data_IF_553545660060
#
_entry.id   IF_553545660060
#
_cell.length_a   1.000
_cell.length_b   1.000
_cell.length_c   1.000
_cell.angle_alpha   90.00
_cell.angle_beta   90.00
_cell.angle_gamma   90.00
#
_symmetry.space_group_name_H-M   'P 1'
#
loop_
_entity.id
_entity.type
_entity.pdbx_description
1 polymer ?
#
# COMPACT_ATOMS: atom_id res chain seq x y z
N UNK A 1 13.76 36.25 3.02
CA UNK A 1 12.45 35.46 3.09
C UNK A 1 12.89 34.59 2.22
N UNK A 2 12.52 33.17 2.54
CA UNK A 2 12.62 31.89 1.72
C UNK A 2 11.40 32.38 1.05
N UNK A 3 11.66 31.93 -0.42
CA UNK A 3 10.77 31.72 -1.48
C UNK A 3 9.72 30.25 -1.35
N UNK A 4 8.48 31.07 -0.94
CA UNK A 4 7.61 29.71 -0.41
C UNK A 4 7.31 28.67 -1.97
N UNK A 5 7.80 27.59 -1.26
CA UNK A 5 7.54 26.54 -2.39
C UNK A 5 6.18 26.44 -3.45
N UNK A 6 5.87 26.56 -4.32
CA UNK A 6 4.22 26.01 -4.60
C UNK A 6 4.74 25.25 -5.57
N UNK A 7 3.66 24.15 -4.16
CA UNK A 7 3.60 22.47 -5.29
C UNK A 7 2.71 22.45 -5.89
N UNK A 8 2.63 21.62 -7.30
CA UNK A 8 2.02 21.74 -8.53
C UNK A 8 1.22 20.03 -8.52
N UNK A 9 0.29 20.05 -9.07
CA UNK A 9 -0.72 18.66 -9.59
C UNK A 9 0.65 17.47 -9.19
N UNK A 10 0.05 16.36 -8.83
CA UNK A 10 1.10 15.43 -8.64
C UNK A 10 1.62 15.03 -10.11
N UNK A 11 2.64 14.89 -9.83
CA UNK A 11 3.55 13.98 -11.11
C UNK A 11 4.42 12.73 -10.43
N UNK A 12 4.52 11.67 -10.85
CA UNK A 12 5.25 10.24 -10.62
C UNK A 12 7.29 10.49 -10.36
N UNK A 13 7.25 11.45 -11.12
CA UNK A 13 8.71 12.07 -11.14
C UNK A 13 8.63 13.31 -10.44
N UNK A 14 8.23 13.15 -9.27
CA UNK A 14 8.04 14.26 -8.28
C UNK A 14 9.26 13.54 -7.22
N UNK A 15 9.95 14.29 -6.35
CA UNK A 15 10.14 13.24 -4.50
C UNK A 15 9.44 13.71 -3.52
N UNK A 16 8.07 14.10 -4.05
CA UNK A 16 7.31 14.62 -2.99
C UNK A 16 5.43 14.30 -3.30
N UNK A 17 4.40 13.66 -2.68
CA UNK A 17 3.20 13.43 -2.95
C UNK A 17 2.74 13.89 -1.93
N UNK A 18 1.19 13.94 -1.73
CA UNK A 18 -0.08 14.42 -1.02
C UNK A 18 -0.75 13.36 -0.45
N UNK A 19 -1.29 13.59 0.74
CA UNK A 19 -2.30 12.91 1.29
C UNK A 19 -3.52 13.61 0.86
N UNK A 20 -4.57 13.46 1.03
CA UNK A 20 -5.74 14.10 0.37
C UNK A 20 -6.79 13.86 1.74
N UNK A 21 -7.46 14.78 2.52
CA UNK A 21 -8.16 14.75 3.44
C UNK A 21 -7.69 14.38 4.77
N UNK A 22 -8.64 14.82 5.93
CA UNK A 22 -7.82 15.22 7.39
C UNK A 22 -7.43 13.67 7.51
N UNK A 23 -8.38 12.42 7.47
CA UNK A 23 -7.81 11.11 8.02
C UNK A 23 -6.27 11.14 7.97
N UNK A 24 -6.17 10.41 6.29
CA UNK A 24 -4.81 9.89 5.56
C UNK A 24 -3.66 11.24 6.16
N UNK A 25 -4.20 12.29 6.37
CA UNK A 25 -3.00 13.38 7.18
C UNK A 25 -2.70 13.26 8.82
N UNK A 26 -3.52 12.87 8.63
CA UNK A 26 -3.08 12.80 10.38
C UNK A 26 -2.47 11.36 10.30
N UNK A 27 -2.96 10.17 10.05
CA UNK A 27 -2.01 8.97 9.82
C UNK A 27 -0.57 8.74 9.11
N UNK A 28 -0.41 10.30 8.46
CA UNK A 28 0.92 10.43 7.69
C UNK A 28 1.62 11.23 8.78
N UNK A 29 1.11 12.13 9.89
CA UNK A 29 2.17 12.89 11.10
C UNK A 29 2.20 11.70 12.27
N UNK A 30 1.02 10.79 12.30
CA UNK A 30 1.09 9.81 13.47
C UNK A 30 2.54 8.73 13.05
N UNK A 31 2.37 8.22 12.25
CA UNK A 31 3.69 7.63 11.36
C UNK A 31 4.85 7.82 10.91
N UNK A 32 5.14 8.80 10.63
CA UNK A 32 5.80 9.97 9.77
C UNK A 32 6.11 11.18 9.62
N UNK A 33 5.97 11.90 10.59
CA UNK A 33 5.89 13.09 10.35
C UNK A 33 7.19 13.80 10.32
N UNK A 34 8.67 13.39 10.28
CA UNK A 34 9.64 14.20 9.69
C UNK A 34 9.75 13.98 8.73
N UNK A 35 8.84 13.10 7.27
CA UNK A 35 8.90 12.97 5.88
C UNK A 35 8.03 14.30 5.69
N UNK A 36 7.45 15.29 6.55
CA UNK A 36 6.34 16.29 6.18
C UNK A 36 6.80 17.39 6.31
N UNK A 37 6.74 17.96 4.98
CA UNK A 37 7.29 19.29 4.54
C UNK A 37 5.98 20.57 4.92
N UNK A 38 5.08 20.22 5.06
CA UNK A 38 3.86 21.24 5.66
C UNK A 38 2.52 20.57 5.35
N UNK A 39 1.31 21.15 6.14
CA UNK A 39 -0.27 20.80 5.85
C UNK A 39 -0.60 22.21 5.18
N UNK A 40 -1.54 22.20 3.92
CA UNK A 40 -2.18 22.56 3.46
C UNK A 40 -3.37 22.66 4.29
N UNK A 41 -4.20 24.26 4.77
CA UNK A 41 -6.01 23.83 5.30
C UNK A 41 -6.35 24.89 4.39
N UNK A 42 -7.78 24.15 4.15
CA UNK A 42 -8.91 25.35 3.38
C UNK A 42 -9.22 26.28 4.61
N UNK A 43 -9.92 27.35 3.73
CA UNK A 43 -10.36 28.36 4.97
C UNK A 43 -11.57 28.16 5.19
N UNK A 44 -12.76 27.21 4.20
CA UNK A 44 -13.99 26.90 4.56
C UNK A 44 -13.81 25.33 5.49
N UNK A 45 -12.75 25.14 6.16
CA UNK A 45 -12.52 23.71 7.11
C UNK A 45 -13.05 24.07 8.35
N UNK A 46 -14.10 22.88 8.41
CA UNK A 46 -15.53 22.97 9.79
C UNK A 46 -14.76 22.99 11.14
N UNK A 47 -12.94 22.52 11.22
CA UNK A 47 -12.07 22.50 12.36
C UNK A 47 -12.56 20.98 13.09
N UNK A 48 -13.31 19.81 12.67
CA UNK A 48 -13.17 18.36 12.81
C UNK A 48 -12.27 18.07 13.76
N UNK A 49 -11.20 18.37 13.50
CA UNK A 49 -10.02 17.99 14.02
C UNK A 49 -9.09 19.15 14.21
N UNK A 50 -8.67 19.32 15.55
CA UNK A 50 -7.64 20.41 15.79
C UNK A 50 -6.28 20.30 15.07
N UNK A 51 -6.38 20.41 13.51
CA UNK A 51 -4.95 20.53 12.98
C UNK A 51 -3.96 21.41 13.38
N UNK A 52 -4.46 22.38 13.58
CA UNK A 52 -3.34 23.81 14.72
C UNK A 52 -2.58 22.89 15.57
N UNK A 53 -3.23 22.24 16.46
CA UNK A 53 -2.81 22.18 17.92
C UNK A 53 -1.77 20.60 17.19
N UNK A 54 -2.34 19.65 16.45
CA UNK A 54 -1.54 18.27 16.16
C UNK A 54 0.16 19.12 15.44
N UNK A 55 -0.05 20.30 14.51
CA UNK A 55 1.02 20.55 13.78
C UNK A 55 1.72 21.24 14.54
N UNK A 56 1.10 22.18 15.59
CA UNK A 56 2.36 22.74 16.90
C UNK A 56 2.81 21.87 17.75
N UNK A 57 2.20 20.60 18.26
CA UNK A 57 2.80 19.82 18.84
C UNK A 57 4.09 18.74 18.30
N UNK A 58 3.93 18.97 16.80
CA UNK A 58 4.70 17.75 15.64
C UNK A 58 5.88 18.82 15.17
N UNK A 59 5.82 19.93 15.63
CA UNK A 59 6.85 21.40 14.86
C UNK A 59 6.26 21.58 13.34
N UNK A 60 5.51 20.81 12.90
CA UNK A 60 4.87 20.73 11.62
C UNK A 60 4.75 22.35 10.92
N UNK A 61 5.32 22.89 9.57
CA UNK A 61 4.57 23.85 9.35
C UNK A 61 2.93 23.92 8.41
N UNK A 62 2.36 24.70 9.42
CA UNK A 62 0.63 25.13 8.74
C UNK A 62 0.31 25.79 7.73
N UNK A 63 -0.01 25.79 7.04
CA UNK A 63 -0.44 27.14 5.71
C UNK A 63 -1.76 26.90 5.43
N UNK A 64 -2.48 28.20 5.63
CA UNK A 64 -3.59 28.31 5.14
C UNK A 64 -3.95 28.66 4.02
N UNK A 65 -4.15 28.07 2.60
CA UNK A 65 -4.57 28.77 1.10
C UNK A 65 -5.09 27.61 0.36
N UNK A 66 -6.64 28.08 0.27
CA UNK A 66 -7.26 27.58 -0.82
C UNK A 66 -7.25 27.65 -2.45
N UNK A 67 -5.68 28.46 -2.73
CA UNK A 67 -5.77 28.55 -3.90
C UNK A 67 -4.30 27.01 -4.07
N UNK A 68 -3.80 26.91 -2.56
CA UNK A 68 -2.65 25.74 -2.61
C UNK A 68 -3.64 24.48 -2.95
N UNK A 69 -4.72 23.93 -2.12
CA UNK A 69 -5.49 22.92 -1.73
C UNK A 69 -6.55 22.75 -3.16
N UNK A 70 -7.17 23.77 -3.97
CA UNK A 70 -7.68 23.77 -5.06
C UNK A 70 -6.72 22.98 -6.60
N UNK A 71 -4.95 23.51 -5.94
CA UNK A 71 -3.92 23.12 -7.42
C UNK A 71 -3.52 21.51 -7.27
N UNK A 72 -3.48 20.97 -6.20
CA UNK A 72 -2.94 20.04 -5.69
C UNK A 72 -4.32 18.65 -5.70
N UNK A 73 -5.49 19.29 -5.41
CA UNK A 73 -6.63 18.21 -5.39
C UNK A 73 -7.46 18.99 -6.43
N UNK A 74 -8.16 17.83 -7.09
CA UNK A 74 -9.72 17.99 -8.44
C UNK A 74 -11.08 17.86 -7.26
N UNK A 75 -10.58 17.85 -5.93
CA UNK A 75 -12.31 16.90 -5.15
C UNK A 75 -12.65 18.80 -4.45
N UNK A 76 -13.45 19.12 -4.45
CA UNK A 76 -13.83 19.80 -4.07
C UNK A 76 -14.40 19.79 -2.95
N UNK A 77 -14.38 18.76 -2.17
CA UNK A 77 -14.07 18.27 -0.58
C UNK A 77 -13.14 18.39 -0.19
N UNK A 78 -11.89 18.67 -0.52
CA UNK A 78 -10.84 18.81 0.23
C UNK A 78 -10.51 19.37 0.65
N UNK A 79 -10.17 19.83 1.86
CA UNK A 79 -10.09 20.81 3.32
C UNK A 79 -8.63 20.47 3.75
N UNK A 80 -8.17 19.46 3.64
CA UNK A 80 -6.83 19.33 4.58
C UNK A 80 -6.26 18.22 3.69
N UNK A 81 -4.48 18.58 3.35
CA UNK A 81 -4.04 18.23 2.70
C UNK A 81 -2.28 18.16 2.49
N UNK A 82 -1.90 17.31 3.24
CA UNK A 82 -0.25 16.97 3.65
C UNK A 82 0.54 16.58 2.29
N UNK A 83 1.61 17.36 2.87
CA UNK A 83 2.84 17.24 1.66
C UNK A 83 4.02 17.01 2.51
N UNK A 84 4.66 15.95 1.70
CA UNK A 84 5.64 14.78 2.77
C UNK A 84 6.37 14.56 1.61
N UNK A 85 7.41 14.03 1.47
CA UNK A 85 8.44 12.94 1.19
C UNK A 85 8.14 12.08 0.91
N UNK A 86 8.86 11.72 -0.79
CA UNK A 86 8.64 10.51 -1.13
C UNK A 86 9.76 9.64 -0.06
N UNK A 87 9.27 8.08 0.36
CA UNK A 87 10.37 7.47 1.22
C UNK A 87 10.45 6.16 0.98
N UNK A 88 11.85 5.28 0.96
CA UNK A 88 11.82 4.19 0.35
C UNK A 88 12.18 2.99 1.71
N UNK A 89 12.26 2.05 2.37
CA UNK A 89 12.64 1.00 3.27
C UNK A 89 12.71 -0.10 2.57
N UNK A 90 12.93 -0.56 3.70
CA UNK A 90 13.86 -2.34 3.22
C UNK A 90 12.69 -3.10 4.09
N UNK A 91 12.83 -4.32 3.71
CA UNK A 91 11.50 -5.60 3.77
C UNK A 91 12.55 -6.32 4.97
N UNK A 92 11.47 -6.61 6.00
CA UNK A 92 12.16 -7.23 6.81
C UNK A 92 12.42 -8.84 6.98
N UNK A 93 13.60 -9.57 6.49
CA UNK A 93 13.73 -10.59 6.66
C UNK A 93 12.73 -11.39 7.33
N UNK A 94 13.02 -11.34 8.57
CA UNK A 94 12.32 -12.65 9.30
C UNK A 94 10.28 -12.20 9.67
N UNK A 95 9.98 -12.13 8.53
CA UNK A 95 8.34 -11.87 8.55
C UNK A 95 7.71 -11.65 7.58
N UNK A 96 6.28 -12.45 7.45
CA UNK A 96 5.90 -12.57 5.79
C UNK A 96 5.71 -11.69 5.16
N UNK A 97 5.78 -11.74 3.95
CA UNK A 97 5.40 -10.66 2.75
C UNK A 97 4.30 -10.88 2.02
N UNK A 98 3.48 -9.94 1.55
CA UNK A 98 2.81 -10.18 0.28
C UNK A 98 4.10 -9.57 -0.85
N UNK A 99 3.98 -10.34 -2.11
CA UNK A 99 4.29 -9.94 -3.28
C UNK A 99 3.69 -9.40 -4.79
N UNK A 100 3.38 -8.36 -5.05
CA UNK A 100 2.52 -8.09 -6.09
C UNK A 100 3.32 -8.08 -7.57
N UNK A 101 3.19 -8.77 -8.63
CA UNK A 101 3.37 -8.83 -9.48
C UNK A 101 2.92 -8.07 -10.89
N UNK A 102 3.24 -6.71 -10.87
CA UNK A 102 3.21 -5.67 -12.38
C UNK A 102 1.72 -5.25 -11.40
N UNK A 103 1.05 -4.97 -10.37
CA UNK A 103 -0.04 -4.65 -10.33
C UNK A 103 -0.45 -3.25 -10.89
N UNK A 104 -1.69 -3.10 -11.39
CA UNK A 104 -1.40 -1.44 -12.29
C UNK A 104 -2.98 -1.19 -11.84
N UNK A 105 -3.42 -1.00 -10.72
CA UNK A 105 -4.50 -0.66 -10.47
C UNK A 105 -4.49 0.77 -8.77
N UNK A 106 -4.01 1.80 -8.65
CA UNK A 106 -3.47 2.29 -7.74
C UNK A 106 -5.09 2.52 -6.50
N UNK A 107 -6.26 2.08 -7.13
CA UNK A 107 -7.11 1.88 -6.44
C UNK A 107 -6.90 0.79 -5.95
N UNK A 108 -6.43 -0.40 -6.29
CA UNK A 108 -6.26 -1.81 -5.90
C UNK A 108 -5.12 -1.97 -4.91
N UNK A 109 -3.92 -1.29 -5.37
CA UNK A 109 -2.30 -1.21 -4.66
C UNK A 109 -2.44 -0.50 -2.97
N UNK A 110 -4.39 0.44 -2.92
CA UNK A 110 -4.51 1.41 -1.53
C UNK A 110 -5.11 -0.17 -0.60
N UNK A 111 -6.16 -0.29 -1.32
CA UNK A 111 -6.96 -1.56 -0.54
C UNK A 111 -5.90 -2.53 -0.05
N UNK A 112 -5.21 -2.92 -1.07
CA UNK A 112 -3.94 -4.06 -0.39
C UNK A 112 -3.41 -3.81 0.61
N UNK A 113 -2.86 -2.49 0.27
CA UNK A 113 -2.09 -2.22 1.28
C UNK A 113 -2.93 -2.21 2.96
N UNK A 114 -4.04 -1.55 2.96
CA UNK A 114 -4.74 -1.69 3.90
C UNK A 114 -5.49 -3.09 4.15
N UNK A 115 -5.67 -3.54 3.76
CA UNK A 115 -5.77 -5.18 4.06
C UNK A 115 -5.07 -6.06 4.90
N UNK A 116 -3.77 -5.95 4.20
CA UNK A 116 -2.55 -6.82 4.68
C UNK A 116 -2.18 -5.72 6.10
N UNK A 117 -2.17 -4.83 5.88
CA UNK A 117 -2.03 -4.25 7.15
C UNK A 117 -2.59 -4.49 8.53
N UNK A 118 -4.12 -4.90 7.93
CA UNK A 118 -5.51 -4.97 8.82
C UNK A 118 -4.92 -6.44 9.10
N UNK A 119 -4.41 -7.46 8.57
CA UNK A 119 -4.49 -8.70 9.21
C UNK A 119 -2.75 -8.63 10.21
N UNK A 120 -1.78 -8.07 10.06
CA UNK A 120 -0.88 -8.27 10.24
C UNK A 120 0.58 -7.77 9.94
N UNK A 121 0.22 -8.00 8.14
CA UNK A 121 1.27 -8.49 7.31
C UNK A 121 1.99 -6.78 7.34
N UNK A 122 2.96 -6.49 6.87
CA UNK A 122 3.81 -5.11 7.24
C UNK A 122 4.62 -4.75 5.85
N UNK A 123 4.72 -6.04 5.26
CA UNK A 123 6.49 -5.86 4.24
C UNK A 123 5.52 -6.59 2.76
N UNK A 124 5.63 -5.47 1.94
CA UNK A 124 4.97 -5.61 0.62
C UNK A 124 6.07 -5.19 -0.28
N UNK A 125 6.17 -6.25 -1.36
CA UNK A 125 7.27 -6.33 -2.29
C UNK A 125 6.29 -6.30 -3.49
N UNK A 126 7.17 -5.40 -4.39
CA UNK A 126 6.41 -5.19 -5.56
C UNK A 126 7.10 -5.48 -7.18
N UNK A 127 6.82 -6.12 -7.76
CA UNK A 127 7.69 -6.21 -9.06
C UNK A 127 7.25 -5.39 -10.17
N UNK A 128 8.48 -4.44 -10.97
CA UNK A 128 7.38 -3.30 -11.46
C UNK A 128 7.45 -4.10 -13.22
N UNK A 129 7.07 -3.90 -14.33
CA UNK A 129 6.02 -1.78 -13.75
C UNK A 129 4.71 -1.94 -12.90
N UNK A 130 4.69 -1.39 -12.23
CA UNK A 130 3.36 -0.86 -11.00
C UNK A 130 3.06 0.32 -11.34
N UNK A 131 1.70 0.11 -10.37
CA UNK A 131 0.81 1.16 -9.57
C UNK A 131 1.50 2.26 -9.08
N UNK A 132 1.98 3.39 -9.18
CA UNK A 132 2.72 4.37 -8.11
C UNK A 132 2.07 3.90 -6.49
N UNK A 133 2.99 3.77 -6.11
CA UNK A 133 2.23 3.70 -4.22
C UNK A 133 2.13 4.93 -3.78
N UNK A 134 2.86 5.45 -4.29
CA UNK A 134 2.58 7.49 -3.79
C UNK A 134 1.95 8.08 -4.54
N UNK A 135 1.40 7.56 -5.52
CA UNK A 135 0.11 8.03 -5.98
C UNK A 135 -1.27 9.00 -4.97
N UNK A 136 -1.94 9.70 -5.01
CA UNK A 136 -2.47 10.36 -4.08
C UNK A 136 -4.19 9.75 -4.05
N UNK A 137 -4.21 9.03 -5.03
CA UNK A 137 -5.31 7.48 -5.04
C UNK A 137 -5.10 6.74 -4.27
N UNK A 138 -3.75 6.17 -4.72
CA UNK A 138 -3.04 4.88 -3.40
C UNK A 138 -3.11 5.27 -2.54
N UNK A 139 -2.65 6.46 -1.98
CA UNK A 139 -2.44 6.72 -0.51
C UNK A 139 -4.03 7.00 -0.12
N UNK A 140 -4.69 7.80 -0.58
CA UNK A 140 -6.50 7.41 -0.24
C UNK A 140 -6.60 6.30 -0.48
N UNK A 141 -6.67 5.48 -0.88
CA UNK A 141 -7.50 4.26 -0.67
C UNK A 141 -7.12 3.43 0.19
N UNK A 142 -5.81 3.73 0.38
CA UNK A 142 -4.95 3.01 1.77
C UNK A 142 -5.55 3.39 3.14
N UNK A 143 -6.06 4.32 3.17
CA UNK A 143 -6.39 5.23 4.04
C UNK A 143 -5.85 5.45 5.15
N UNK A 144 -4.39 5.88 4.54
CA UNK A 144 -3.08 6.13 5.18
C UNK A 144 -2.40 5.05 5.72
N UNK A 145 -2.39 3.68 5.36
CA UNK A 145 -2.01 2.32 5.67
C UNK A 145 -0.72 2.46 5.20
N UNK A 146 -0.41 2.78 4.05
CA UNK A 146 0.76 2.89 3.37
C UNK A 146 1.74 3.98 4.28
N UNK A 147 1.69 4.68 4.82
CA UNK A 147 2.65 5.13 6.15
C UNK A 147 3.24 4.10 6.99
N UNK A 148 2.56 2.94 7.22
CA UNK A 148 2.65 1.96 8.23
C UNK A 148 2.83 0.24 8.09
N UNK A 149 3.37 0.82 6.56
CA UNK A 149 4.04 -0.72 6.14
C UNK A 149 5.64 -0.68 5.55
N UNK A 150 6.23 -1.55 5.38
CA UNK A 150 7.26 -1.39 4.85
C UNK A 150 7.35 -1.58 2.98
N UNK A 151 7.53 -1.13 2.09
CA UNK A 151 7.58 -1.22 0.99
C UNK A 151 8.86 -1.40 0.07
N UNK A 152 8.63 -2.59 -0.76
CA UNK A 152 10.18 -2.05 -1.91
C UNK A 152 9.75 -2.69 -3.11
N UNK A 153 10.40 -1.80 -4.44
CA UNK A 153 10.04 -2.04 -5.46
C UNK A 153 11.00 -2.68 -5.93
N UNK A 154 11.17 -4.20 -6.86
CA UNK A 154 12.00 -4.88 -7.70
C UNK A 154 11.88 -4.74 -8.91
N UNK A 155 12.87 -4.65 -9.66
CA UNK A 155 13.36 -5.05 -10.97
C UNK A 155 12.57 -6.12 -11.60
N UNK A 156 12.55 -7.31 -10.65
CA UNK A 156 12.05 -8.66 -11.01
C UNK A 156 12.20 -9.72 -10.07
N UNK A 157 11.91 -10.88 -10.29
CA UNK A 157 11.62 -11.82 -9.20
C UNK A 157 12.33 -12.67 -8.73
N UNK A 158 14.00 -12.55 -9.58
CA UNK A 158 15.14 -13.05 -9.25
C UNK A 158 15.64 -12.06 -7.99
N UNK A 159 16.06 -10.47 -8.08
CA UNK A 159 16.21 -9.64 -7.59
C UNK A 159 15.15 -9.90 -5.96
N UNK A 160 14.12 -10.04 -6.00
CA UNK A 160 13.54 -10.59 -4.93
C UNK A 160 13.78 -11.40 -4.02
N UNK A 161 14.30 -13.19 -4.99
CA UNK A 161 14.95 -13.98 -4.41
C UNK A 161 15.89 -13.70 -3.84
N UNK A 162 16.72 -13.38 -4.51
CA UNK A 162 17.97 -12.69 -3.86
C UNK A 162 18.42 -12.14 -2.41
N UNK A 163 17.08 -11.22 -2.22
CA UNK A 163 17.08 -11.02 -0.58
C UNK A 163 16.27 -12.03 -0.08
N UNK A 164 14.98 -12.45 -0.26
CA UNK A 164 14.13 -13.31 0.63
C UNK A 164 14.14 -14.69 0.10
N UNK A 165 15.16 -15.94 -0.47
CA UNK A 165 15.08 -16.88 -0.66
C UNK A 165 14.67 -17.56 -0.03
N UNK A 166 14.70 -17.45 1.06
CA UNK A 166 14.73 -18.60 2.59
C UNK A 166 13.13 -18.31 2.84
N UNK A 167 12.09 -17.41 2.10
CA UNK A 167 10.54 -17.63 2.31
C UNK A 167 10.12 -18.92 1.85
N UNK A 168 9.10 -19.18 2.49
CA UNK A 168 7.82 -20.41 1.83
C UNK A 168 7.34 -19.32 0.90
N UNK A 169 7.37 -19.91 -0.87
CA UNK A 169 6.38 -18.94 -1.58
C UNK A 169 5.04 -19.94 -1.86
N UNK A 170 4.07 -18.92 -2.07
CA UNK A 170 2.87 -19.23 -2.54
C UNK A 170 2.25 -18.53 -3.76
N UNK A 171 2.53 -18.61 -4.60
CA UNK A 171 1.52 -18.53 -5.74
C UNK A 171 0.51 -18.84 -5.84
N UNK A 172 -0.43 -17.40 -5.88
CA UNK A 172 -2.16 -17.59 -6.01
C UNK A 172 -2.31 -17.23 -7.35
N UNK A 173 -2.95 -18.56 -7.70
CA UNK A 173 -2.91 -19.08 -9.09
C UNK A 173 -4.73 -19.90 -9.21
N UNK A 174 -5.45 -19.53 -10.76
CA UNK A 174 -6.58 -20.14 -10.99
C UNK A 174 -6.44 -21.23 -10.85
N UNK A 175 -4.94 -22.27 -11.84
CA UNK A 175 -5.11 -23.69 -11.33
C UNK A 175 -3.97 -24.17 -10.53
N UNK A 176 -4.16 -22.95 -9.30
CA UNK A 176 -3.25 -23.52 -8.50
C UNK A 176 -3.84 -25.02 -7.88
N UNK A 177 -1.80 -25.89 -7.30
CA UNK A 177 -2.00 -27.30 -6.88
C UNK A 177 -3.00 -27.60 -5.43
N UNK A 178 -3.01 -26.74 -4.76
CA UNK A 178 -3.55 -26.78 -3.51
C UNK A 178 -4.57 -25.63 -3.42
N UNK A 179 -5.84 -25.98 -3.13
CA UNK A 179 -6.65 -25.71 -2.43
C UNK A 179 -6.67 -24.90 -1.28
N UNK A 180 -6.78 -23.75 -1.14
CA UNK A 180 -6.70 -22.55 0.16
C UNK A 180 -8.08 -22.95 1.01
N UNK A 181 -7.14 -23.46 2.36
CA UNK A 181 -8.63 -23.81 3.23
C UNK A 181 -7.89 -23.38 5.04
N UNK A 182 -8.93 -22.84 5.40
CA UNK A 182 -8.93 -22.68 7.02
C UNK A 182 -8.23 -23.27 7.75
N UNK A 183 -8.89 -25.22 7.11
CA UNK A 183 -8.60 -26.41 8.29
C UNK A 183 -7.15 -26.87 7.43
N UNK A 184 -6.91 -26.62 6.06
CA UNK A 184 -5.59 -27.44 5.45
C UNK A 184 -4.95 -25.70 4.61
N UNK A 185 -4.08 -25.15 5.53
CA UNK A 185 -3.63 -24.48 4.83
C UNK A 185 -1.90 -24.53 5.11
N UNK A 186 -1.37 -24.28 4.41
CA UNK A 186 0.11 -24.68 4.65
C UNK A 186 1.14 -23.49 5.73
N UNK A 187 1.35 -24.71 6.71
CA UNK A 187 1.94 -24.18 7.91
C UNK A 187 3.56 -23.44 7.50
N UNK A 188 3.77 -21.69 7.75
CA UNK A 188 4.89 -21.56 7.91
C UNK A 188 4.66 -20.61 8.57
N UNK A 189 6.27 -20.10 9.26
CA UNK A 189 6.15 -18.87 9.81
C UNK A 189 7.33 -17.69 8.73
N UNK A 190 7.83 -17.86 8.24
CA UNK A 190 8.10 -17.09 6.94
C UNK A 190 7.68 -17.14 5.73
N UNK A 191 7.10 -16.77 5.29
CA UNK A 191 6.24 -16.56 3.78
C UNK A 191 5.99 -15.58 2.96
N UNK A 192 5.74 -15.77 1.36
CA UNK A 192 5.74 -14.83 0.95
C UNK A 192 4.27 -14.99 0.17
N UNK A 193 3.36 -14.29 0.34
CA UNK A 193 1.84 -14.26 -0.56
C UNK A 193 2.19 -14.02 -2.08
N UNK A 194 2.08 -14.20 -3.06
CA UNK A 194 2.48 -13.91 -4.97
C UNK A 194 1.14 -13.98 -5.16
N UNK A 195 0.62 -12.76 -5.70
CA UNK A 195 0.15 -12.65 -6.50
C UNK A 195 -0.03 -11.65 -8.09
N UNK A 196 -0.62 -11.83 -9.18
CA UNK A 196 -0.28 -11.46 -10.27
C UNK A 196 -0.92 -9.81 -10.34
N UNK A 197 -0.87 -9.70 -11.84
CA UNK A 197 -1.68 -8.57 -12.33
C UNK A 197 -2.88 -8.70 -12.67
N UNK A 198 -4.04 -7.48 -12.55
CA UNK A 198 -5.28 -7.92 -12.36
C UNK A 198 -6.00 -8.17 -13.46
N UNK A 199 -5.64 -8.53 -14.52
CA UNK A 199 -6.09 -8.77 -16.33
C UNK A 199 -5.36 -9.84 -16.49
N UNK A 200 -3.98 -10.09 -16.59
CA UNK A 200 -3.59 -11.48 -16.67
C UNK A 200 -3.19 -12.54 -15.32
N UNK A 201 -3.33 -12.14 -14.43
CA UNK A 201 -2.61 -12.92 -12.99
C UNK A 201 -1.06 -12.98 -13.02
N UNK A 202 -1.11 -14.01 -12.74
CA UNK A 202 0.92 -14.62 -12.56
C UNK A 202 1.20 -15.21 -14.05
N UNK A 203 2.04 -14.93 -14.54
CA UNK A 203 2.67 -15.72 -15.25
C UNK A 203 2.91 -17.36 -15.00
N UNK A 204 2.78 -17.99 -15.82
CA UNK A 204 2.90 -20.11 -15.53
C UNK A 204 3.79 -20.17 -14.86
N UNK A 205 4.78 -19.76 -15.28
CA UNK A 205 6.31 -20.08 -14.52
C UNK A 205 6.29 -20.01 -13.09
N UNK A 206 5.50 -18.95 -12.39
CA UNK A 206 5.51 -19.00 -11.28
C UNK A 206 4.46 -20.02 -10.18
N UNK A 207 3.95 -20.71 -11.03
CA UNK A 207 3.30 -22.28 -10.66
C UNK A 207 4.66 -23.39 -9.90
N UNK A 208 5.25 -23.11 -10.53
CA UNK A 208 6.72 -23.88 -10.10
C UNK A 208 7.61 -23.41 -9.03
N UNK A 209 7.48 -21.58 -8.22
CA UNK A 209 8.68 -21.24 -7.59
C UNK A 209 7.89 -21.64 -6.06
N UNK A 210 7.22 -22.57 -5.74
CA UNK A 210 6.92 -23.11 -4.75
C UNK A 210 5.24 -23.79 -4.52
N UNK A 211 4.55 -23.70 -3.27
CA UNK A 211 3.50 -24.33 -3.46
C UNK A 211 2.09 -23.15 -4.30
N UNK A 212 1.89 -23.72 -5.33
CA UNK A 212 0.56 -22.64 -6.32
C UNK A 212 -0.70 -23.06 -5.10
N UNK A 213 -1.30 -22.28 -4.48
CA UNK A 213 -2.60 -22.12 -3.96
C UNK A 213 -3.69 -21.80 -4.72
N UNK A 214 -4.90 -21.87 -5.18
CA UNK A 214 -6.50 -22.12 -5.66
C UNK A 214 -7.13 -21.39 -4.40
N UNK A 215 -7.72 -20.06 -4.48
CA UNK A 215 -8.80 -20.10 -3.75
C UNK A 215 -10.13 -20.48 -4.51
N UNK A 216 -11.05 -21.25 -3.70
CA UNK A 216 -12.02 -21.92 -3.99
C UNK A 216 -13.32 -20.43 -4.64
N UNK A 217 -13.45 -20.74 -5.79
CA UNK A 217 -14.71 -20.15 -6.76
C UNK A 217 -15.53 -20.95 -7.74
N UNK A 218 -16.75 -20.38 -7.86
CA UNK A 218 -17.73 -21.06 -8.82
C UNK A 218 -17.13 -20.41 -10.33
N UNK A 219 -17.81 -21.00 -11.17
CA UNK A 219 -17.17 -20.89 -12.41
C UNK A 219 -17.99 -20.04 -13.24
N UNK A 220 -18.80 -19.33 -12.88
CA UNK A 220 -19.53 -18.00 -13.04
C UNK A 220 -19.28 -16.93 -12.73
N UNK A 221 -17.84 -16.58 -12.22
CA UNK A 221 -16.98 -16.07 -12.88
C UNK A 221 -15.34 -16.23 -13.08
N UNK A 222 -14.79 -15.49 -13.95
CA UNK A 222 -13.73 -15.48 -14.43
C UNK A 222 -12.33 -15.59 -13.45
N UNK A 223 -12.64 -14.59 -12.59
CA UNK A 223 -11.73 -14.64 -11.08
C UNK A 223 -12.13 -13.39 -10.23
N UNK A 224 -11.52 -13.34 -8.95
CA UNK A 224 -11.71 -12.73 -8.48
C UNK A 224 -11.07 -11.53 -8.09
N UNK A 225 -11.48 -10.36 -8.02
CA UNK A 225 -11.13 -9.04 -7.46
C UNK A 225 -9.60 -9.11 -6.92
N UNK A 226 -8.16 -8.48 -7.15
CA UNK A 226 -7.10 -8.62 -6.68
C UNK A 226 -7.08 -8.46 -5.28
N UNK A 227 -7.74 -7.20 -4.65
CA UNK A 227 -7.61 -7.14 -3.23
C UNK A 227 -8.24 -7.84 -2.98
N UNK A 228 -9.62 -8.55 -3.13
CA UNK A 228 -10.35 -9.74 -2.77
C UNK A 228 -9.44 -11.13 -2.37
N UNK A 229 -8.77 -11.23 -3.17
CA UNK A 229 -7.76 -12.42 -3.41
C UNK A 229 -6.75 -12.09 -2.49
N UNK A 230 -6.04 -11.35 -2.29
CA UNK A 230 -5.26 -10.66 -1.31
C UNK A 230 -5.60 -11.00 0.21
N UNK A 231 -6.57 -10.18 0.58
CA UNK A 231 -7.35 -10.29 1.68
C UNK A 231 -8.09 -11.24 2.64
N UNK A 232 -7.93 -12.62 1.53
CA UNK A 232 -8.96 -13.75 1.58
C UNK A 232 -7.25 -14.77 2.19
N UNK A 233 -6.37 -14.68 1.51
CA UNK A 233 -5.50 -15.48 1.67
C UNK A 233 -4.06 -14.40 2.81
N UNK A 234 -4.45 -13.19 3.32
CA UNK A 234 -4.26 -12.93 4.59
C UNK A 234 -4.45 -13.33 5.29
N UNK A 235 -5.88 -13.49 5.05
CA UNK A 235 -6.95 -13.71 6.63
C UNK A 235 -6.45 -15.75 6.85
N UNK A 236 -6.37 -16.33 5.93
CA UNK A 236 -6.58 -17.65 5.97
C UNK A 236 -4.93 -17.71 6.28
N UNK A 237 -4.05 -17.05 5.97
CA UNK A 237 -2.57 -17.30 6.66
C UNK A 237 -1.93 -16.92 8.05
N UNK A 238 -2.67 -15.88 8.47
CA UNK A 238 -2.15 -15.24 9.56
C UNK A 238 -3.14 -15.96 10.73
N UNK A 239 -4.20 -16.26 10.36
CA UNK A 239 -4.50 -16.83 11.84
C UNK A 239 -4.58 -18.24 11.47
N UNK A 240 -3.85 -18.80 10.89
CA UNK A 240 -3.84 -20.30 10.76
C UNK A 240 -2.33 -20.47 11.27
N UNK A 241 -1.13 -19.35 10.65
CA UNK A 241 0.34 -19.18 11.41
C UNK A 241 0.13 -18.51 12.86
N UNK A 242 -0.73 -17.82 13.57
CA UNK A 242 -0.82 -17.17 14.92
C UNK A 242 0.15 -16.06 14.38
N UNK A 243 -0.04 -15.29 13.40
CA UNK A 243 0.84 -13.87 13.60
C UNK A 243 0.01 -13.00 14.05
N UNK A 244 -1.24 -12.93 14.24
CA UNK A 244 -2.26 -12.25 15.19
C UNK A 244 -2.66 -12.38 15.89
#
# INVERSE_FOLDING_TARGET
MSEKIVYKPYKKSYDYSYTLGAFPTLELIKAKKDIVRCIYVHSKYDGSVDIEKVCKENNIELRYSDKGINRISTKENCMIAGIFDNFSCELANKKPHVLLVNPSYMGNMGTIIRSMLGFGIKDLAIISPCADIFNPKTIRASMGAVFKIRHKIYSSYEEYIGEHGNHDMFPFMLDGDKTLSIHDCPKSKLYTLIYGNEATGLPPEYKNVGQSIFIPQTKDVDSLNLPISVGIGCFVFTNTNKIV
#
